data_IF_555296165153
#
_entry.id   IF_555296165153
#
_cell.length_a   1.000
_cell.length_b   1.000
_cell.length_c   1.000
_cell.angle_alpha   90.00
_cell.angle_beta   90.00
_cell.angle_gamma   90.00
#
_symmetry.space_group_name_H-M   'P 1'
#
loop_
_entity.id
_entity.type
_entity.pdbx_description
1 polymer ?
#
# COMPACT_ATOMS: atom_id res chain seq x y z
N UNK A 1 -4.45 3.64 -10.03
CA UNK A 1 -3.07 3.67 -8.66
C UNK A 1 -3.63 2.95 -8.08
N UNK A 2 -2.64 1.89 -7.44
CA UNK A 2 -2.96 0.57 -6.17
C UNK A 2 -3.61 1.39 -4.82
N UNK A 3 -4.35 0.35 -4.58
CA UNK A 3 -4.45 1.07 -2.88
C UNK A 3 -3.93 1.21 -1.47
N UNK A 4 -2.23 0.80 -2.06
CA UNK A 4 -0.98 1.29 -1.00
C UNK A 4 -0.60 2.52 -1.84
N UNK A 5 -0.38 2.77 -2.75
CA UNK A 5 -0.01 4.14 -3.10
C UNK A 5 -0.97 5.33 -2.59
N UNK A 6 -1.71 5.28 -2.14
CA UNK A 6 -2.87 6.69 -2.27
C UNK A 6 -2.95 6.26 -0.13
N UNK A 7 -2.55 4.94 0.24
CA UNK A 7 -2.31 5.09 1.53
C UNK A 7 -1.23 5.69 1.96
N UNK A 8 -0.27 5.34 1.54
CA UNK A 8 1.37 6.41 1.53
C UNK A 8 0.92 7.78 1.48
N UNK A 9 0.13 7.63 0.41
CA UNK A 9 -0.07 9.16 -0.01
C UNK A 9 -0.95 9.97 1.27
N UNK A 10 -2.08 9.55 1.97
CA UNK A 10 -2.96 10.31 2.40
C UNK A 10 -1.93 10.33 3.89
N UNK A 11 -1.03 9.34 3.89
CA UNK A 11 -0.62 9.31 5.48
C UNK A 11 0.86 10.63 5.40
N UNK A 12 0.99 11.14 4.24
CA UNK A 12 2.03 12.06 3.92
C UNK A 12 1.60 13.00 4.31
N UNK A 13 0.22 13.36 3.56
CA UNK A 13 -0.49 14.47 3.81
C UNK A 13 -1.26 14.71 5.34
N UNK A 14 -1.28 13.59 5.80
CA UNK A 14 -2.01 13.63 7.62
C UNK A 14 -0.60 13.74 8.13
N UNK A 15 0.44 13.67 8.11
CA UNK A 15 1.73 13.37 8.93
C UNK A 15 2.19 14.59 8.84
N UNK A 16 1.95 15.90 8.19
CA UNK A 16 2.73 17.00 8.42
C UNK A 16 3.88 17.18 7.35
N UNK A 17 4.40 15.91 7.77
CA UNK A 17 6.10 16.53 6.88
C UNK A 17 5.56 17.04 5.68
N UNK A 18 6.51 17.67 5.20
CA UNK A 18 6.87 18.21 4.11
C UNK A 18 7.72 17.04 3.33
N UNK A 19 7.58 17.62 1.78
CA UNK A 19 8.25 16.36 0.87
C UNK A 19 9.71 16.82 0.59
N UNK A 20 10.46 17.74 1.29
CA UNK A 20 11.39 18.17 1.83
C UNK A 20 12.17 17.44 2.96
N UNK A 21 11.46 17.30 3.84
CA UNK A 21 11.65 16.80 4.92
C UNK A 21 11.65 15.63 4.78
N UNK A 22 11.07 14.68 4.07
CA UNK A 22 10.67 12.99 3.70
C UNK A 22 11.95 12.59 2.85
N UNK A 23 12.44 13.66 2.37
CA UNK A 23 13.81 13.58 0.69
C UNK A 23 14.75 13.31 1.73
N UNK A 24 14.69 14.63 2.67
CA UNK A 24 15.97 14.21 3.53
C UNK A 24 16.03 13.16 4.34
N UNK A 25 15.07 12.76 5.56
CA UNK A 25 14.78 11.45 6.50
C UNK A 25 15.12 10.17 5.19
N UNK A 26 14.49 10.27 4.39
CA UNK A 26 14.49 8.44 3.88
C UNK A 26 15.67 8.51 2.35
N UNK A 27 16.42 10.13 1.97
CA UNK A 27 16.89 10.17 0.99
C UNK A 27 16.35 9.82 -0.55
N UNK A 28 15.20 9.43 -0.98
CA UNK A 28 13.99 9.77 -2.04
C UNK A 28 14.44 11.35 -2.77
N UNK A 29 14.84 11.53 -3.77
CA UNK A 29 14.47 12.74 -4.57
C UNK A 29 13.02 13.62 -4.77
N UNK A 30 12.86 14.38 -4.62
CA UNK A 30 12.25 15.24 -4.50
C UNK A 30 11.26 15.69 -5.81
N UNK A 31 11.82 15.48 -7.00
CA UNK A 31 11.18 15.18 -8.09
C UNK A 31 10.52 13.77 -7.96
N UNK A 32 10.90 12.81 -7.09
CA UNK A 32 10.22 11.36 -7.41
C UNK A 32 8.87 11.43 -6.14
N UNK A 33 9.17 12.16 -5.52
CA UNK A 33 7.86 12.12 -4.05
C UNK A 33 7.00 13.03 -4.95
N UNK A 34 7.47 13.95 -5.73
CA UNK A 34 6.54 14.71 -6.46
C UNK A 34 5.48 13.79 -7.28
N UNK A 35 6.25 12.96 -8.14
CA UNK A 35 5.20 11.86 -9.10
C UNK A 35 4.63 11.17 -8.32
N UNK A 36 5.06 10.94 -7.41
CA UNK A 36 4.25 9.61 -6.18
C UNK A 36 2.74 10.68 -5.74
N UNK A 37 3.09 11.75 -5.14
CA UNK A 37 2.05 12.48 -5.13
C UNK A 37 1.08 12.85 -5.99
N UNK A 38 1.68 13.23 -6.81
CA UNK A 38 0.34 13.43 -8.01
C UNK A 38 -0.30 12.07 -8.74
N UNK A 39 0.35 11.03 -8.48
CA UNK A 39 -0.63 9.82 -9.00
C UNK A 39 0.03 9.48 -9.91
N UNK A 40 1.21 9.84 -10.98
CA UNK A 40 1.40 9.34 -12.00
C UNK A 40 2.48 8.68 -12.41
N UNK A 41 3.36 8.06 -10.85
CA UNK A 41 4.31 6.64 -11.14
C UNK A 41 4.24 6.44 -9.75
N UNK A 42 4.31 5.10 -9.55
CA UNK A 42 5.12 4.42 -8.56
C UNK A 42 6.39 4.73 -7.66
N UNK A 43 6.41 3.63 -7.15
CA UNK A 43 7.76 3.70 -6.32
C UNK A 43 8.34 2.66 -6.29
N UNK A 44 9.27 2.39 -5.97
CA UNK A 44 10.14 0.95 -6.07
C UNK A 44 9.57 0.19 -4.60
N UNK A 45 9.44 -0.79 -3.96
CA UNK A 45 9.35 -1.68 -2.81
C UNK A 45 10.36 -0.70 -1.68
N UNK A 46 11.74 -0.85 -2.25
CA UNK A 46 12.63 -0.04 -0.97
C UNK A 46 12.24 1.10 -0.83
N UNK A 47 11.50 2.02 -2.10
CA UNK A 47 11.54 3.03 -1.12
C UNK A 47 9.90 3.34 -0.48
N UNK A 48 9.00 2.39 -0.85
CA UNK A 48 7.45 2.03 0.00
C UNK A 48 8.32 1.75 1.07
N UNK A 49 9.67 1.00 1.94
CA UNK A 49 9.58 0.31 2.89
C UNK A 49 10.30 1.99 3.73
N UNK A 50 11.22 2.42 3.14
CA UNK A 50 11.40 3.66 3.92
C UNK A 50 10.84 4.50 4.34
N UNK A 51 9.62 4.89 3.13
CA UNK A 51 8.76 6.18 3.17
C UNK A 51 7.49 5.00 4.60
N UNK A 52 7.54 4.20 4.56
CA UNK A 52 6.73 3.65 5.98
C UNK A 52 7.59 3.87 6.82
N UNK A 53 8.58 3.63 7.26
CA UNK A 53 9.58 3.70 8.40
C UNK A 53 9.30 5.53 8.93
N UNK A 54 9.94 6.20 7.85
CA UNK A 54 9.48 7.76 7.82
C UNK A 54 8.68 8.54 8.52
N UNK A 55 7.52 7.43 7.65
CA UNK A 55 6.02 7.71 8.40
C UNK A 55 5.39 7.07 9.50
N UNK A 56 6.13 6.24 10.25
CA UNK A 56 5.88 5.51 11.46
C UNK A 56 4.75 4.36 10.80
N UNK A 57 4.85 4.10 9.80
CA UNK A 57 3.82 2.74 9.68
C UNK A 57 4.53 1.75 9.04
N UNK A 58 3.93 0.08 9.40
CA UNK A 58 4.30 -0.75 9.37
C UNK A 58 3.51 -1.53 8.19
N UNK A 59 4.15 -2.56 7.13
CA UNK A 59 4.37 -3.27 5.69
C UNK A 59 4.08 -4.47 6.73
N UNK A 60 2.60 -4.86 6.87
CA UNK A 60 2.18 -5.92 7.24
C UNK A 60 1.81 -7.22 5.57
N UNK A 61 2.53 -7.82 4.98
CA UNK A 61 2.49 -8.84 3.99
C UNK A 61 1.34 -10.02 5.01
N UNK A 62 0.44 -10.42 4.45
CA UNK A 62 -1.03 -11.47 5.03
C UNK A 62 -1.50 -12.44 3.74
N UNK A 63 -1.32 -14.06 3.99
CA UNK A 63 -2.42 -14.63 3.04
C UNK A 63 -3.50 -13.56 3.24
N UNK A 64 -4.01 -14.26 1.95
CA UNK A 64 -5.23 -13.56 1.33
C UNK A 64 -6.22 -14.95 1.89
N UNK A 65 -7.05 -14.45 3.21
CA UNK A 65 -7.86 -15.79 4.08
C UNK A 65 -8.78 -15.81 2.43
N UNK A 66 -8.83 -17.15 1.80
CA UNK A 66 -9.14 -17.30 1.07
C UNK A 66 -10.96 -18.01 1.64
N UNK A 67 -11.63 -16.76 1.96
CA UNK A 67 -12.70 -16.85 2.86
C UNK A 67 -13.99 -17.86 2.28
N UNK A 68 -13.88 -18.97 2.33
CA UNK A 68 -15.33 -19.55 3.00
C UNK A 68 -16.48 -19.97 1.60
N UNK A 69 -15.73 -19.12 0.43
CA UNK A 69 -16.71 -19.29 -0.87
C UNK A 69 -16.55 -20.59 -1.65
N UNK A 70 -15.76 -21.76 -1.67
CA UNK A 70 -15.44 -22.85 -1.70
C UNK A 70 -16.65 -23.67 -0.99
N UNK A 71 -17.08 -23.62 0.39
CA UNK A 71 -17.63 -24.42 1.21
C UNK A 71 -19.78 -24.23 0.62
N UNK A 72 -19.69 -23.74 -0.79
CA UNK A 72 -21.25 -23.53 -0.87
C UNK A 72 -21.18 -24.30 -2.03
N UNK A 73 -20.04 -24.06 -2.64
CA UNK A 73 -20.32 -24.85 -3.99
C UNK A 73 -20.49 -26.38 -3.97
N UNK A 74 -19.95 -27.39 -3.05
CA UNK A 74 -19.92 -28.82 -2.55
C UNK A 74 -21.44 -28.93 -2.01
N UNK A 75 -22.26 -28.10 -1.45
CA UNK A 75 -23.50 -28.43 -0.91
C UNK A 75 -24.98 -28.58 -2.09
N UNK A 76 -24.77 -28.26 -3.70
CA UNK A 76 -25.66 -27.95 -4.74
C UNK A 76 -25.41 -29.30 -5.41
N UNK A 77 -24.82 -30.18 -5.30
CA UNK A 77 -24.36 -31.59 -6.24
C UNK A 77 -25.19 -32.52 -5.39
N UNK A 78 -25.60 -32.73 -4.45
CA UNK A 78 -25.80 -33.46 -3.36
C UNK A 78 -27.56 -33.97 -3.22
N UNK A 79 -28.53 -33.29 -4.30
CA UNK A 79 -29.63 -33.96 -3.86
C UNK A 79 -30.29 -34.67 -5.52
N UNK A 80 -30.06 -35.85 -5.81
CA UNK A 80 -31.00 -36.70 -6.41
C UNK A 80 -31.81 -37.57 -5.94
N UNK A 81 -32.97 -37.42 -5.71
CA UNK A 81 -33.70 -38.21 -5.34
C UNK A 81 -35.15 -38.11 -6.46
#
# INVERSE_FOLDING_TARGET
MSQVFDTIRKAIEAGGKTRYRLSKETGIDQAQLSRLMSGKEGVSVENLERLADALGLEIIIRPKMAGREAKKRTVKHGKRD
#
